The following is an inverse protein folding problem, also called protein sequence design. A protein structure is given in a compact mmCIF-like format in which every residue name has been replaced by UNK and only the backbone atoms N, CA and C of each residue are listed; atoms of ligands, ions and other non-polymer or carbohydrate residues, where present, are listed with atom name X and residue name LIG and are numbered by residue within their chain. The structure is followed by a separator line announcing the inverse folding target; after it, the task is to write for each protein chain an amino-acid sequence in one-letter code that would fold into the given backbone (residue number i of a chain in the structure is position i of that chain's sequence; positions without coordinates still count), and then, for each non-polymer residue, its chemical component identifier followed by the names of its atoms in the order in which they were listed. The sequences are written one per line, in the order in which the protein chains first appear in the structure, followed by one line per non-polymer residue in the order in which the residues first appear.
data_IF_452509751050
#
_entry.id   IF_452509751050
#
_cell.length_a   1.000
_cell.length_b   1.000
_cell.length_c   1.000
_cell.angle_alpha   90.00
_cell.angle_beta   90.00
_cell.angle_gamma   90.00
#
_symmetry.space_group_name_H-M   'P 1'
#
loop_
_entity.id
_entity.type
_entity.pdbx_description
1 polymer ?
#
# COMPACT_ATOMS: atom_id res chain seq x y z
N UNK A 1 -3.28 -23.46 18.56
CA UNK A 1 -2.01 -23.31 19.55
C UNK A 1 -2.10 -22.20 20.53
N UNK A 2 -2.58 -21.92 21.80
CA UNK A 2 -2.14 -21.16 22.37
C UNK A 2 -0.86 -20.43 22.45
N UNK A 3 -0.92 -18.76 21.54
CA UNK A 3 0.50 -18.25 21.96
C UNK A 3 1.08 -17.68 23.35
N UNK A 4 2.40 -17.90 23.60
CA UNK A 4 3.01 -17.63 24.73
C UNK A 4 2.75 -16.18 24.71
N UNK A 5 2.35 -15.83 26.29
CA UNK A 5 2.69 -14.06 26.15
C UNK A 5 3.83 -13.54 25.94
N UNK A 6 4.14 -12.32 25.19
CA UNK A 6 5.66 -11.85 24.65
C UNK A 6 5.74 -11.24 26.15
N UNK A 7 7.20 -11.07 26.02
CA UNK A 7 7.49 -10.20 27.36
C UNK A 7 7.07 -8.86 26.51
N UNK A 8 7.40 -7.70 27.69
CA UNK A 8 7.34 -6.21 27.39
C UNK A 8 8.31 -5.88 26.26
N UNK A 9 9.45 -6.29 26.27
CA UNK A 9 10.46 -6.36 25.01
C UNK A 9 10.27 -6.52 24.01
N UNK A 10 9.63 -7.82 23.82
CA UNK A 10 9.38 -8.17 22.63
C UNK A 10 8.47 -7.45 21.93
N UNK A 11 7.30 -7.00 22.92
CA UNK A 11 6.49 -6.55 22.42
C UNK A 11 6.62 -5.08 22.27
N UNK A 12 7.47 -5.00 22.82
CA UNK A 12 7.81 -3.40 22.26
C UNK A 12 8.29 -3.16 21.07
N UNK A 13 9.45 -4.01 20.89
CA UNK A 13 10.37 -4.22 19.68
C UNK A 13 9.04 -4.72 18.69
N UNK A 14 8.37 -5.35 18.44
CA UNK A 14 7.45 -5.76 17.72
C UNK A 14 6.49 -4.24 17.55
N UNK A 15 6.21 -4.20 18.04
CA UNK A 15 5.58 -2.17 17.70
C UNK A 15 5.88 -1.16 17.05
N UNK A 16 7.55 -1.37 17.68
CA UNK A 16 8.66 0.18 16.73
C UNK A 16 8.74 -1.03 15.81
N UNK A 17 8.42 -1.91 15.33
CA UNK A 17 8.62 -3.04 13.89
C UNK A 17 7.41 -2.49 13.22
N UNK A 18 6.25 -2.43 13.75
CA UNK A 18 4.84 -2.08 12.79
C UNK A 18 4.94 -0.60 12.65
N UNK A 19 5.56 0.20 13.42
CA UNK A 19 5.24 1.45 13.05
C UNK A 19 6.47 2.14 12.01
N UNK A 20 7.45 1.44 12.04
CA UNK A 20 8.39 1.16 10.76
C UNK A 20 7.95 0.71 9.47
N UNK A 21 7.34 -0.27 9.74
CA UNK A 21 6.69 -0.76 8.19
C UNK A 21 5.31 0.53 8.02
N UNK A 22 4.75 0.66 8.79
CA UNK A 22 3.49 1.52 8.77
C UNK A 22 4.40 2.78 7.72
N UNK A 23 5.49 3.46 8.48
CA UNK A 23 5.99 4.78 7.74
C UNK A 23 6.40 4.31 6.42
N UNK A 24 7.28 3.05 6.32
CA UNK A 24 7.63 2.47 4.65
C UNK A 24 6.55 2.64 3.62
N UNK A 25 4.90 2.06 4.16
CA UNK A 25 4.25 1.66 3.30
C UNK A 25 3.84 2.76 2.93
N UNK A 26 3.63 4.10 3.79
CA UNK A 26 2.74 5.26 3.71
C UNK A 26 3.60 6.19 2.82
N UNK A 27 5.52 6.05 2.61
CA UNK A 27 6.10 6.24 1.17
C UNK A 27 5.57 5.57 -0.12
N UNK A 28 5.52 4.18 0.00
CA UNK A 28 5.06 3.65 -1.31
C UNK A 28 3.75 4.19 -1.56
N UNK A 29 2.87 4.31 -0.59
CA UNK A 29 1.87 4.81 -1.20
C UNK A 29 1.85 6.23 -2.21
N UNK A 30 2.33 7.21 -1.34
CA UNK A 30 2.93 7.99 -2.47
C UNK A 30 3.46 7.91 -3.58
N UNK A 31 4.68 7.03 -3.82
CA UNK A 31 4.89 7.19 -5.19
C UNK A 31 4.13 6.15 -6.44
N UNK A 32 3.12 5.40 -5.10
CA UNK A 32 1.78 4.60 -5.52
C UNK A 32 1.12 5.26 -6.73
N UNK A 33 0.73 6.47 -6.15
CA UNK A 33 0.31 7.54 -6.86
C UNK A 33 0.57 8.14 -7.79
N UNK A 34 1.92 8.53 -7.48
CA UNK A 34 2.38 9.42 -8.99
C UNK A 34 2.66 8.44 -10.14
N UNK A 35 2.58 7.08 -9.82
CA UNK A 35 3.05 5.73 -10.97
C UNK A 35 1.37 5.75 -11.37
N UNK A 36 0.35 5.61 -10.83
CA UNK A 36 -1.11 5.71 -11.18
C UNK A 36 -1.01 6.41 -12.24
N UNK A 37 -0.53 8.13 -11.99
CA UNK A 37 -1.09 8.86 -12.88
C UNK A 37 0.50 9.16 -14.17
N UNK A 38 1.18 8.38 -13.85
CA UNK A 38 2.07 7.98 -15.08
C UNK A 38 1.32 7.05 -15.98
N UNK A 39 1.17 5.82 -15.22
CA UNK A 39 0.43 5.28 -16.06
C UNK A 39 -0.65 5.67 -17.15
N UNK A 40 -1.61 6.50 -16.06
CA UNK A 40 -2.81 7.45 -17.46
C UNK A 40 -2.42 8.07 -18.33
N UNK A 41 -1.29 8.41 -18.48
CA UNK A 41 -0.72 9.46 -19.25
C UNK A 41 0.17 8.50 -20.25
N UNK A 42 0.41 7.24 -19.98
CA UNK A 42 0.91 6.57 -20.87
C UNK A 42 -0.09 5.95 -21.84
N UNK A 43 -1.66 5.72 -21.15
CA UNK A 43 -2.47 4.91 -21.32
C UNK A 43 -3.32 5.84 -22.41
N UNK A 44 -3.25 7.43 -21.99
CA UNK A 44 -3.68 8.25 -23.35
C UNK A 44 -2.89 8.59 -24.47
N UNK A 45 -1.26 7.96 -24.66
CA UNK A 45 -0.34 8.20 -25.50
C UNK A 45 -0.85 7.00 -26.46
N UNK A 46 -0.58 5.84 -25.90
CA UNK A 46 -0.83 5.08 -26.32
C UNK A 46 -2.24 4.48 -27.09
N UNK A 47 -3.63 5.34 -26.50
CA UNK A 47 -4.75 4.81 -26.95
C UNK A 47 -5.04 6.37 -28.29
N UNK A 48 -5.06 7.31 -27.50
CA UNK A 48 -4.79 8.96 -28.66
C UNK A 48 -3.45 8.70 -30.15
N UNK A 49 -2.65 8.87 -29.62
CA UNK A 49 -1.55 8.89 -30.36
C UNK A 49 -1.14 7.96 -30.94
N UNK A 50 -0.96 6.98 -30.85
CA UNK A 50 -0.29 5.13 -31.15
C UNK A 50 -1.44 4.63 -31.84
N UNK A 51 -2.79 4.67 -31.44
CA UNK A 51 -3.53 3.98 -31.74
C UNK A 51 -3.56 2.70 -31.58
N UNK A 52 -2.80 1.83 -30.59
CA UNK A 52 -2.38 -0.04 -30.59
C UNK A 52 -3.45 0.20 -29.34
N UNK A 53 -4.49 -0.39 -29.78
CA UNK A 53 -5.36 -1.11 -28.92
C UNK A 53 -4.69 -2.21 -27.72
N UNK A 54 -4.38 -2.92 -28.78
CA UNK A 54 -3.75 -4.01 -27.69
C UNK A 54 -2.92 -3.34 -26.76
N UNK A 55 -1.69 -2.68 -27.08
CA UNK A 55 -1.03 -2.01 -25.91
C UNK A 55 -1.84 -1.37 -24.90
N UNK A 56 -2.72 -0.27 -25.07
CA UNK A 56 -3.80 0.86 -24.55
C UNK A 56 -4.26 -0.08 -23.20
N UNK A 57 -5.03 -1.70 -23.64
CA UNK A 57 -5.79 -2.27 -23.01
C UNK A 57 -4.58 -3.17 -22.22
N UNK A 58 -3.70 -3.46 -22.49
CA UNK A 58 -2.58 -3.89 -21.15
C UNK A 58 -2.45 -3.17 -20.33
N UNK A 59 -2.08 -1.66 -20.87
CA UNK A 59 -2.18 -0.33 -19.62
C UNK A 59 -3.73 0.01 -18.93
N UNK A 60 -4.73 -0.73 -19.80
CA UNK A 60 -6.02 -0.84 -18.54
C UNK A 60 -6.01 -1.36 -17.25
N UNK A 61 -5.21 -2.65 -17.38
CA UNK A 61 -4.89 -3.73 -16.72
C UNK A 61 -4.21 -3.72 -15.49
N UNK A 62 -2.78 -2.96 -16.20
CA UNK A 62 -2.16 -2.18 -14.97
C UNK A 62 -2.33 -1.40 -14.08
N UNK A 63 -3.44 -0.32 -14.89
CA UNK A 63 -4.07 0.85 -13.75
C UNK A 63 -4.99 0.21 -13.17
N UNK A 64 -5.47 -0.25 -13.40
CA UNK A 64 -6.83 -1.29 -12.30
C UNK A 64 -6.16 -1.97 -11.53
N UNK A 65 -4.94 -2.98 -11.53
CA UNK A 65 -4.47 -3.67 -11.05
C UNK A 65 -3.53 -3.16 -9.69
N UNK A 66 -2.76 -1.78 -10.53
CA UNK A 66 -2.09 -0.97 -9.68
C UNK A 66 -3.28 -0.59 -8.60
N UNK A 67 -4.33 -0.06 -8.95
CA UNK A 67 -5.06 0.94 -8.12
C UNK A 67 -5.55 0.00 -7.02
N UNK A 68 -5.81 -1.27 -7.55
CA UNK A 68 -6.27 -2.43 -6.48
C UNK A 68 -5.12 -2.56 -5.38
N UNK A 69 -4.05 -2.70 -5.80
CA UNK A 69 -2.89 -2.97 -4.87
C UNK A 69 -2.83 -1.25 -3.93
N UNK A 70 -3.04 0.05 -4.00
CA UNK A 70 -2.77 0.90 -3.49
C UNK A 70 -4.29 1.38 -2.42
N UNK A 71 -5.48 0.56 -3.03
CA UNK A 71 -6.63 0.30 -1.82
C UNK A 71 -5.85 -0.69 -1.02
N UNK A 72 -5.55 -1.47 -1.58
CA UNK A 72 -5.30 -2.53 0.14
C UNK A 72 -4.09 -2.47 0.89
N UNK A 73 -3.12 -1.25 0.18
CA UNK A 73 -1.73 -1.13 1.29
C UNK A 73 -2.81 0.23 1.93
N UNK A 74 -3.30 1.01 1.45
CA UNK A 74 -3.79 2.22 2.72
C UNK A 74 -4.56 1.73 3.05
N UNK A 75 -5.80 0.43 3.17
CA UNK A 75 -6.46 -0.23 4.23
C UNK A 75 -5.58 -1.15 5.35
N UNK A 76 -4.68 -1.84 4.69
CA UNK A 76 -3.74 -2.47 5.49
C UNK A 76 -3.32 -1.13 6.65
N UNK A 77 -2.61 -0.20 5.87
CA UNK A 77 -2.33 1.06 7.02
C UNK A 77 -2.63 1.66 8.07
N UNK A 78 -4.26 1.78 7.69
CA UNK A 78 -5.15 2.60 8.29
C UNK A 78 -5.48 1.36 9.62
N UNK A 79 -5.83 -0.25 9.37
CA UNK A 79 -5.63 -0.91 10.23
C UNK A 79 -4.77 -1.38 10.88
N UNK A 80 -3.53 -1.39 11.04
CA UNK A 80 -2.43 -1.34 11.66
C UNK A 80 -1.62 -0.21 12.11
N UNK A 81 -2.06 0.76 12.23
CA UNK A 81 -2.06 1.95 12.73
C UNK A 81 -3.15 2.27 13.51
N UNK A 82 -4.45 1.71 13.37
CA UNK A 82 -5.36 1.57 14.57
C UNK A 82 -5.24 0.78 15.53
N UNK A 83 -4.53 -0.71 15.13
CA UNK A 83 -3.99 -1.66 15.66
C UNK A 83 -3.03 -1.03 17.16
N UNK A 84 -2.01 -0.30 16.38
CA UNK A 84 -0.82 0.26 17.15
C UNK A 84 -1.32 0.96 18.15
N UNK A 85 -2.26 2.18 17.81
CA UNK A 85 -3.10 3.07 18.62
C UNK A 85 -3.43 2.54 19.61
N UNK A 86 -4.63 1.65 19.55
CA UNK A 86 -4.94 0.55 20.53
C UNK A 86 -4.22 -0.19 21.53
N UNK A 87 -3.13 -0.23 20.94
CA UNK A 87 -1.90 -1.16 22.10
C UNK A 87 -1.62 0.20 22.90
N UNK A 88 -1.10 1.01 22.39
CA UNK A 88 -0.58 1.81 23.06
C UNK A 88 -1.46 2.79 24.38
N UNK A 89 -2.62 2.63 23.87
CA UNK A 89 -3.47 3.68 24.60
C UNK A 89 -3.92 2.33 25.41
N UNK A 90 -3.69 1.01 25.47
CA UNK A 90 -4.27 0.11 26.52
C UNK A 90 -3.80 0.20 27.97
N UNK A 91 -2.32 0.89 27.96
CA UNK A 91 -1.59 1.01 29.46
C UNK A 91 -2.52 2.06 30.04
#
# INVERSE_FOLDING_TARGET
MPKEPMSKEKAQANMEKARSIISEMKEMLHYSESNIEKFGEFWLFLSDEMKRDEFSSTMEEILATQNKVHELVDAFVDNLEMDCNRIENED
#
